data_IF_972054324674
#
_entry.id   IF_972054324674
#
_cell.length_a   1.000
_cell.length_b   1.000
_cell.length_c   1.000
_cell.angle_alpha   90.00
_cell.angle_beta   90.00
_cell.angle_gamma   90.00
#
_symmetry.space_group_name_H-M   'P 1'
#
loop_
_entity.id
_entity.type
_entity.pdbx_description
1 polymer ?
#
# COMPACT_ATOMS: atom_id res chain seq x y z
N UNK A 1 2.37 8.85 -0.47
CA UNK A 1 1.69 8.06 -1.51
C UNK A 1 1.18 8.58 -2.63
N UNK A 2 1.40 8.73 -4.03
CA UNK A 2 0.46 8.92 -4.23
C UNK A 2 -1.42 9.09 -4.49
N UNK A 3 -1.98 10.05 -4.30
CA UNK A 3 -3.41 10.00 -4.07
C UNK A 3 -4.11 8.81 -4.95
N UNK A 4 -3.92 8.36 -5.82
CA UNK A 4 -4.35 7.68 -7.22
C UNK A 4 -4.58 6.09 -6.31
N UNK A 5 -3.54 6.03 -5.19
CA UNK A 5 -4.01 4.63 -4.34
C UNK A 5 -4.40 4.37 -3.32
N UNK A 6 -5.41 5.74 -3.18
CA UNK A 6 -5.75 6.40 -1.47
C UNK A 6 -5.64 5.88 -0.36
N UNK A 7 -4.03 6.01 -0.05
CA UNK A 7 -3.89 5.26 1.13
C UNK A 7 -3.03 6.16 2.40
N UNK A 8 -2.41 7.40 2.08
CA UNK A 8 -2.11 8.07 2.82
C UNK A 8 -2.65 8.28 4.35
N UNK A 9 -3.65 8.46 4.83
CA UNK A 9 -4.71 8.80 5.96
C UNK A 9 -4.52 7.28 5.96
N UNK A 10 -4.75 5.92 5.78
CA UNK A 10 -4.97 5.02 6.13
C UNK A 10 -3.99 4.67 6.79
N UNK A 11 -2.46 4.36 6.10
CA UNK A 11 -1.13 4.09 6.78
C UNK A 11 -1.49 4.91 8.04
N UNK A 12 -1.05 6.15 8.06
CA UNK A 12 -1.21 7.06 9.47
C UNK A 12 -1.80 6.44 10.34
N UNK A 13 -3.15 5.95 9.89
CA UNK A 13 -4.42 5.48 11.08
C UNK A 13 -3.30 3.79 11.92
N UNK A 14 -3.16 3.30 10.85
CA UNK A 14 -2.13 1.67 10.72
C UNK A 14 -0.81 2.42 12.05
N UNK A 15 0.14 3.22 11.38
CA UNK A 15 0.94 3.85 12.43
C UNK A 15 0.89 4.24 13.80
N UNK A 16 -0.46 5.07 14.02
CA UNK A 16 -0.98 5.52 15.37
C UNK A 16 -1.34 4.01 15.79
N UNK A 17 -1.78 3.49 15.39
CA UNK A 17 -2.59 1.79 16.15
C UNK A 17 -1.21 0.71 16.44
N UNK A 18 -0.41 0.98 15.72
CA UNK A 18 1.23 0.27 15.82
C UNK A 18 1.90 0.81 16.87
N UNK A 19 2.42 2.25 17.35
CA UNK A 19 3.20 3.22 18.01
C UNK A 19 2.02 3.24 19.08
N UNK A 20 0.64 3.11 19.37
CA UNK A 20 -0.47 2.98 20.72
C UNK A 20 0.24 1.43 21.43
N UNK A 21 0.07 1.03 21.27
CA UNK A 21 0.06 -0.67 20.95
C UNK A 21 1.49 -0.68 21.68
N UNK A 22 2.57 0.09 20.95
CA UNK A 22 4.49 -0.05 21.25
C UNK A 22 4.35 1.03 23.26
N UNK A 23 3.26 2.03 22.76
CA UNK A 23 3.33 3.02 24.10
C UNK A 23 2.66 2.29 25.12
N UNK A 24 1.55 1.63 25.50
CA UNK A 24 0.98 0.38 26.02
C UNK A 24 1.59 -0.23 26.76
N UNK A 25 2.56 -1.21 26.21
CA UNK A 25 3.43 -2.09 26.52
C UNK A 25 4.38 -1.70 27.19
N UNK A 26 5.15 -0.44 27.15
CA UNK A 26 5.94 0.39 27.94
C UNK A 26 5.82 1.02 28.74
N UNK A 27 4.80 1.49 29.19
CA UNK A 27 4.02 2.24 30.24
C UNK A 27 3.48 1.20 31.23
N UNK A 28 2.52 0.42 30.62
CA UNK A 28 1.86 -0.37 31.48
C UNK A 28 2.44 -1.64 31.81
N UNK A 29 2.89 -2.17 31.12
CA UNK A 29 4.15 -3.54 31.07
C UNK A 29 5.41 -3.72 31.23
N UNK A 30 5.82 -2.25 31.58
CA UNK A 30 7.56 -1.77 31.22
C UNK A 30 8.33 -2.81 30.06
N UNK A 31 7.73 -2.74 29.09
CA UNK A 31 8.39 -3.51 28.27
C UNK A 31 8.61 -2.48 26.78
N UNK A 32 9.90 -2.82 26.67
CA UNK A 32 10.54 -1.70 25.55
C UNK A 32 10.05 -2.50 24.02
N UNK A 33 9.69 -3.81 23.34
CA UNK A 33 9.76 -4.67 22.58
C UNK A 33 8.82 -4.22 21.65
N UNK A 34 7.70 -3.79 22.55
CA UNK A 34 6.34 -2.94 20.98
C UNK A 34 7.02 -1.84 20.40
N UNK A 35 7.44 -0.92 21.12
CA UNK A 35 8.95 0.13 20.75
C UNK A 35 9.73 -0.15 19.38
N UNK A 36 10.26 -0.99 20.37
CA UNK A 36 11.57 -1.56 19.27
C UNK A 36 11.27 -2.09 18.15
N UNK A 37 10.53 -2.77 18.28
CA UNK A 37 9.68 -3.75 16.60
C UNK A 37 8.41 -2.84 15.98
N UNK A 38 8.41 -0.91 16.16
CA UNK A 38 7.54 -0.74 15.73
C UNK A 38 8.08 -0.10 14.08
N UNK A 39 8.96 -0.03 13.85
CA UNK A 39 9.44 0.44 12.53
C UNK A 39 9.90 -0.66 11.44
N UNK A 40 9.36 -1.69 12.19
CA UNK A 40 10.05 -2.77 11.22
C UNK A 40 8.15 -3.21 10.76
N UNK A 41 7.08 -3.19 11.80
CA UNK A 41 5.86 -3.82 12.19
C UNK A 41 4.99 -2.50 10.87
N UNK A 42 5.25 -1.27 11.38
CA UNK A 42 5.13 -0.38 10.34
C UNK A 42 5.33 -0.10 8.79
N UNK A 43 6.71 -0.21 8.60
CA UNK A 43 7.13 -0.48 7.14
C UNK A 43 6.59 -1.57 6.59
N UNK A 44 6.28 -3.08 6.69
CA UNK A 44 6.49 -4.00 6.43
C UNK A 44 4.44 -3.71 5.73
N UNK A 45 3.99 -2.96 6.50
CA UNK A 45 2.73 -2.36 5.56
C UNK A 45 3.43 -1.07 5.02
N UNK A 46 3.68 -0.04 4.88
CA UNK A 46 3.58 1.24 4.30
C UNK A 46 4.11 0.51 3.11
N UNK A 47 5.48 -0.24 2.67
CA UNK A 47 5.98 -0.87 1.31
C UNK A 47 4.97 -1.46 0.53
N UNK A 48 3.80 -2.12 1.20
CA UNK A 48 3.07 -2.63 -0.09
C UNK A 48 1.87 -1.59 -0.40
N UNK A 49 1.19 -0.86 0.87
CA UNK A 49 0.62 0.43 0.14
C UNK A 49 1.28 1.68 -0.39
N UNK A 50 2.83 1.55 -0.72
CA UNK A 50 3.29 2.53 -1.52
C UNK A 50 3.57 1.39 -2.97
N UNK A 51 4.39 0.48 -2.75
CA UNK A 51 3.80 -0.32 -3.92
C UNK A 51 2.14 -0.44 -5.02
N UNK A 52 1.81 -0.67 -3.99
CA UNK A 52 -0.44 -0.55 -5.00
C UNK A 52 -0.11 0.98 -5.24
N UNK A 53 -0.06 2.30 -4.72
CA UNK A 53 -0.38 3.56 -5.19
C UNK A 53 0.99 3.77 -6.15
N UNK A 54 1.89 3.64 -6.15
CA UNK A 54 2.52 3.70 -7.46
C UNK A 54 2.24 2.70 -8.61
N UNK A 55 1.33 1.28 -8.48
CA UNK A 55 1.36 0.83 -9.53
C UNK A 55 -0.09 1.27 -9.99
N UNK A 56 -1.10 1.96 -9.38
CA UNK A 56 -2.62 2.36 -9.37
C UNK A 56 -1.78 3.69 -10.63
N UNK A 57 -0.65 4.75 -10.19
CA UNK A 57 0.02 6.02 -10.56
C UNK A 57 0.19 5.11 -12.04
N UNK A 58 0.99 4.55 -12.24
CA UNK A 58 1.33 4.01 -13.54
C UNK A 58 0.75 3.34 -14.49
N UNK A 59 -0.41 2.67 -14.06
CA UNK A 59 -1.78 2.64 -14.67
C UNK A 59 -2.59 3.40 -14.85
N UNK A 60 -2.89 3.95 -14.51
CA UNK A 60 -3.71 5.30 -14.89
C UNK A 60 -3.40 6.74 -15.20
N UNK A 61 -2.51 7.25 -15.65
CA UNK A 61 -1.71 8.12 -15.35
C UNK A 61 -1.06 8.07 -17.20
N UNK A 62 -0.69 9.16 -18.17
CA UNK A 62 -0.06 8.85 -19.09
C UNK A 62 1.16 9.80 -19.20
N UNK A 63 2.27 8.77 -18.61
CA UNK A 63 3.86 9.53 -18.78
C UNK A 63 4.42 10.25 -20.39
N UNK A 64 5.01 11.06 -20.03
CA UNK A 64 5.33 11.75 -21.77
C UNK A 64 6.53 11.06 -22.04
N UNK A 65 7.54 9.83 -21.38
CA UNK A 65 8.88 9.02 -21.71
C UNK A 65 8.33 7.62 -22.18
N UNK A 66 6.81 7.31 -22.22
CA UNK A 66 7.19 5.53 -22.43
C UNK A 66 6.85 5.47 -24.42
N UNK A 67 6.32 6.62 -24.47
CA UNK A 67 6.12 5.80 -25.88
C UNK A 67 5.11 5.31 -26.38
N UNK A 68 4.53 4.43 -27.58
CA UNK A 68 3.48 4.01 -28.02
C UNK A 68 3.84 2.21 -27.22
N UNK A 69 5.28 2.03 -26.86
CA UNK A 69 5.46 0.49 -26.43
C UNK A 69 4.85 0.56 -25.07
N UNK A 70 5.28 1.71 -24.50
CA UNK A 70 4.37 1.56 -22.97
C UNK A 70 3.18 1.91 -23.01
N UNK A 71 2.46 2.54 -23.84
CA UNK A 71 1.04 2.65 -23.71
C UNK A 71 0.17 1.58 -24.60
N UNK A 72 1.00 0.80 -25.08
CA UNK A 72 0.54 -0.60 -25.31
C UNK A 72 0.41 -1.81 -24.01
N UNK A 73 2.01 -1.43 -23.47
CA UNK A 73 1.61 -2.51 -22.20
C UNK A 73 0.59 -2.30 -21.66
N UNK A 74 0.46 -0.20 -21.15
CA UNK A 74 -0.48 0.23 -20.26
C UNK A 74 -2.23 -0.19 -20.79
N UNK A 75 -2.28 -0.78 -21.60
CA UNK A 75 -3.60 -0.91 -22.48
C UNK A 75 -3.63 -2.55 -21.91
N UNK A 76 -2.56 -3.43 -22.13
CA UNK A 76 -2.90 -4.91 -22.04
C UNK A 76 -3.08 -5.13 -20.65
N UNK A 77 -2.58 -4.06 -19.98
CA UNK A 77 -2.17 -4.57 -17.84
C UNK A 77 -3.53 -4.53 -18.06
N UNK A 78 -4.15 -3.19 -18.09
CA UNK A 78 -5.85 -2.61 -17.44
C UNK A 78 -7.02 -4.00 -18.30
N UNK A 79 -6.40 -4.37 -19.80
CA UNK A 79 -7.35 -5.30 -20.16
C UNK A 79 -7.54 -6.95 -19.28
N UNK A 80 -6.40 -7.19 -19.17
CA UNK A 80 -5.98 -8.36 -18.26
C UNK A 80 -6.32 -8.23 -16.95
N UNK A 81 -6.48 -6.53 -16.05
CA UNK A 81 -7.21 -6.64 -15.25
C UNK A 81 -8.38 -6.69 -14.80
N UNK A 82 -9.19 -6.07 -15.86
CA UNK A 82 -10.46 -5.80 -16.37
C UNK A 82 -11.37 -7.66 -16.46
N UNK A 83 -10.41 -7.92 -16.73
CA UNK A 83 -10.91 -9.47 -17.21
C UNK A 83 -10.96 -10.63 -16.82
N UNK A 84 -9.82 -10.86 -15.60
CA UNK A 84 -9.60 -11.82 -14.94
C UNK A 84 -9.79 -11.41 -13.01
N UNK A 85 -10.39 -12.41 -13.35
CA UNK A 85 -10.95 -12.37 -11.94
C UNK A 85 -9.83 -12.60 -10.71
N UNK A 86 -8.49 -13.18 -11.13
CA UNK A 86 -7.64 -13.23 -9.91
C UNK A 86 -6.91 -11.48 -10.03
N UNK A 87 -6.96 -10.85 -11.13
CA UNK A 87 -6.24 -10.23 -11.48
C UNK A 87 -7.21 -8.73 -10.22
N UNK A 88 -8.32 -8.69 -10.66
CA UNK A 88 -9.47 -7.98 -10.12
C UNK A 88 -9.49 -8.08 -8.78
N UNK A 89 -9.32 -9.47 -8.04
CA UNK A 89 -9.47 -9.98 -6.58
C UNK A 89 -7.79 -9.02 -6.02
N UNK A 90 -6.83 -9.15 -6.84
CA UNK A 90 -5.90 -8.89 -5.72
C UNK A 90 -6.21 -6.92 -5.97
N UNK A 91 -6.11 -6.51 -6.65
CA UNK A 91 -6.90 -4.99 -6.84
C UNK A 91 -7.51 -4.73 -5.67
N UNK A 92 -8.59 -5.47 -5.73
CA UNK A 92 -9.66 -5.61 -4.40
C UNK A 92 -9.26 -5.46 -3.43
N UNK A 93 -8.25 -6.33 -2.80
CA UNK A 93 -7.65 -6.81 -1.79
C UNK A 93 -7.03 -5.62 -1.24
N UNK A 94 -6.02 -4.78 -2.33
CA UNK A 94 -4.86 -4.27 -2.13
C UNK A 94 -5.91 -2.48 -2.11
N UNK A 95 -7.05 -2.22 -2.86
CA UNK A 95 -7.63 -1.04 -2.49
C UNK A 95 -8.98 -0.82 -1.07
N UNK A 96 -9.10 -2.20 -0.86
CA UNK A 96 -9.86 -2.31 0.90
C UNK A 96 -8.61 -2.08 1.65
N UNK A 97 -7.76 -2.66 1.71
CA UNK A 97 -6.43 -2.47 2.57
C UNK A 97 -6.45 -3.88 2.89
N UNK A 98 -4.73 -4.30 3.23
CA UNK A 98 -4.53 -5.40 3.79
C UNK A 98 -4.61 -5.61 5.44
N UNK A 99 -4.92 -6.95 6.20
CA UNK A 99 -4.91 -7.07 7.45
C UNK A 99 -4.02 -6.19 8.73
N UNK A 100 -3.87 -5.83 9.69
CA UNK A 100 -3.67 -4.50 10.67
C UNK A 100 -2.41 -6.06 11.11
#
# INVERSE_FOLDING_TARGET
VPPTGAKGLNLAASDVRYLFAGLRDFYRDKSAAGIDAYSQKALARVWKAVRFSWWMTTMLHRFPDTGEFGQRIQEAELDYLVQSRAASTALAENYVGLPY
#
